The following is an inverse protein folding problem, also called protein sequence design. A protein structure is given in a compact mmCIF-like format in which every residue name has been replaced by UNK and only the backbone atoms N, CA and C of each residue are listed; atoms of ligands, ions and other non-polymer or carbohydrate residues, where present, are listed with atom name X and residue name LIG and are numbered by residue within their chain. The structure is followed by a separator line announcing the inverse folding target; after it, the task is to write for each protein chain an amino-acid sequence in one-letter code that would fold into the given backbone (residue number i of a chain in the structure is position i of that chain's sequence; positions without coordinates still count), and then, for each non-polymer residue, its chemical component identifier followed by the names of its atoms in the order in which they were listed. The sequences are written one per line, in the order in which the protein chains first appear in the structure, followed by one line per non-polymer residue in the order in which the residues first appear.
data_IF_893900482503
#
_entry.id   IF_893900482503
#
_cell.length_a   1.000
_cell.length_b   1.000
_cell.length_c   1.000
_cell.angle_alpha   90.00
_cell.angle_beta   90.00
_cell.angle_gamma   90.00
#
_symmetry.space_group_name_H-M   'P 1'
#
loop_
_entity.id
_entity.type
_entity.pdbx_description
1 polymer ?
#
# COMPACT_ATOMS: atom_id res chain seq x y z
N UNK A 1 13.14 -11.45 -18.50
CA UNK A 1 13.98 -11.13 -17.08
C UNK A 1 13.22 -9.52 -16.38
N UNK A 2 12.44 -8.25 -17.33
CA UNK A 2 11.73 -7.58 -16.96
C UNK A 2 10.67 -7.52 -16.07
N UNK A 3 9.72 -8.30 -17.19
CA UNK A 3 8.95 -8.32 -17.16
C UNK A 3 8.39 -10.02 -16.15
N UNK A 4 9.37 -10.48 -15.71
CA UNK A 4 8.81 -11.49 -14.87
C UNK A 4 9.00 -10.54 -13.19
N UNK A 5 10.36 -9.98 -13.18
CA UNK A 5 10.19 -8.97 -11.70
C UNK A 5 8.63 -8.35 -11.82
N UNK A 6 8.11 -7.69 -12.82
CA UNK A 6 6.63 -7.20 -12.91
C UNK A 6 5.85 -8.00 -12.08
N UNK A 7 5.74 -9.21 -13.00
CA UNK A 7 4.71 -10.07 -12.89
C UNK A 7 5.13 -10.90 -10.72
N UNK A 8 6.55 -10.63 -10.69
CA UNK A 8 6.62 -10.96 -9.17
C UNK A 8 6.16 -9.65 -8.50
N UNK A 9 6.55 -8.48 -8.60
CA UNK A 9 5.62 -7.12 -7.69
C UNK A 9 4.37 -7.43 -8.03
N UNK A 10 3.50 -7.45 -8.74
CA UNK A 10 2.05 -7.53 -9.34
C UNK A 10 1.59 -8.46 -8.32
N UNK A 11 1.83 -9.79 -8.17
CA UNK A 11 1.55 -11.22 -7.44
C UNK A 11 1.73 -10.85 -5.80
N UNK A 12 2.86 -10.05 -5.53
CA UNK A 12 3.62 -10.28 -4.14
C UNK A 12 2.12 -8.59 -3.99
N UNK A 13 1.60 -7.81 -4.63
CA UNK A 13 0.66 -7.07 -4.57
C UNK A 13 -0.59 -7.23 -4.36
N UNK A 14 -0.92 -8.24 -5.03
CA UNK A 14 -2.13 -8.60 -4.49
C UNK A 14 -2.60 -9.74 -3.54
N UNK A 15 -1.35 -10.64 -3.13
CA UNK A 15 -1.19 -11.26 -1.98
C UNK A 15 -1.32 -10.04 -0.68
N UNK A 16 -0.77 -9.74 -1.15
CA UNK A 16 -1.02 -8.33 0.50
C UNK A 16 -2.21 -7.78 0.07
N UNK A 17 -2.76 -7.27 -0.75
CA UNK A 17 -4.20 -7.02 -0.67
C UNK A 17 -5.45 -8.25 -0.10
N UNK A 18 -4.70 -8.94 -0.35
CA UNK A 18 -5.53 -10.61 0.18
C UNK A 18 -5.28 -10.65 1.87
N UNK A 19 -4.45 -10.34 2.03
CA UNK A 19 -3.82 -10.32 3.22
C UNK A 19 -4.51 -9.49 4.52
N UNK A 20 -4.42 -8.09 3.74
CA UNK A 20 -5.11 -6.78 4.62
C UNK A 20 -6.24 -6.52 4.42
N UNK A 21 -7.17 -7.68 3.59
CA UNK A 21 -8.86 -7.87 3.92
C UNK A 21 -9.15 -8.71 4.81
N UNK A 22 -8.00 -9.79 4.89
CA UNK A 22 -8.23 -11.31 5.89
C UNK A 22 -8.09 -10.70 7.33
N UNK A 23 -7.12 -9.50 7.51
CA UNK A 23 -6.78 -8.83 8.91
C UNK A 23 -5.60 -9.30 9.36
N UNK A 24 -4.80 -10.32 8.63
CA UNK A 24 -3.19 -10.61 8.84
C UNK A 24 -2.49 -9.49 9.01
N UNK A 25 -1.94 -9.32 10.12
CA UNK A 25 -1.03 -8.62 10.37
C UNK A 25 0.45 -9.45 9.93
N UNK A 26 0.77 -10.62 10.78
CA UNK A 26 2.25 -10.91 10.59
C UNK A 26 2.63 -11.36 9.40
N UNK A 27 4.12 -10.87 9.48
CA UNK A 27 4.72 -10.80 8.28
C UNK A 27 4.36 -10.07 6.92
N UNK A 28 3.50 -9.46 7.17
CA UNK A 28 2.80 -8.11 5.97
C UNK A 28 3.96 -7.16 6.01
N UNK A 29 4.96 -6.74 6.90
CA UNK A 29 5.82 -5.61 6.88
C UNK A 29 7.17 -6.29 6.09
N UNK A 30 7.36 -7.44 6.26
CA UNK A 30 8.58 -8.13 5.61
C UNK A 30 8.11 -8.38 4.12
N UNK A 31 6.43 -8.65 3.76
CA UNK A 31 6.18 -8.98 2.04
C UNK A 31 6.18 -7.43 1.45
N UNK A 32 5.91 -6.49 1.90
CA UNK A 32 5.63 -5.29 1.71
C UNK A 32 7.18 -4.54 1.44
N UNK A 33 8.15 -4.57 2.68
CA UNK A 33 9.56 -4.93 2.24
C UNK A 33 10.11 -5.67 0.84
N UNK A 34 9.70 -6.75 1.22
CA UNK A 34 10.15 -7.50 -0.27
C UNK A 34 9.69 -7.01 -1.83
N UNK A 35 8.10 -6.46 -1.57
CA UNK A 35 7.64 -5.81 -2.70
C UNK A 35 8.57 -4.88 -3.39
N UNK A 36 8.86 -3.74 -2.51
CA UNK A 36 9.22 -2.49 -3.01
C UNK A 36 10.69 -2.72 -3.10
N UNK A 37 11.85 -3.67 -2.71
CA UNK A 37 12.75 -4.17 -3.15
C UNK A 37 13.06 -4.86 -4.45
N UNK A 38 11.82 -5.27 -4.91
CA UNK A 38 11.74 -5.76 -6.20
C UNK A 38 11.24 -4.81 -7.59
N UNK A 39 9.91 -3.98 -7.01
CA UNK A 39 9.75 -2.36 -7.36
C UNK A 39 11.31 -1.77 -7.80
N UNK A 40 11.56 -1.51 -6.86
CA UNK A 40 13.01 -0.73 -6.89
C UNK A 40 14.26 -1.43 -7.85
N UNK A 41 14.09 -2.70 -7.89
CA UNK A 41 14.92 -3.23 -9.02
C UNK A 41 14.37 -3.49 -10.30
N UNK A 42 12.77 -3.59 -10.18
CA UNK A 42 12.54 -3.68 -11.98
C UNK A 42 12.79 -2.20 -12.45
N UNK A 43 12.13 -0.90 -11.73
CA UNK A 43 12.54 0.14 -12.07
C UNK A 43 14.13 1.00 -12.32
N UNK A 44 14.99 0.20 -11.67
CA UNK A 44 16.35 0.21 -11.98
C UNK A 44 16.69 -0.41 -13.75
N UNK A 45 16.58 -1.77 -13.65
CA UNK A 45 16.26 -2.10 -15.32
C UNK A 45 15.37 -1.78 -16.02
N UNK A 46 14.39 -0.82 -16.02
CA UNK A 46 13.61 -0.04 -17.05
C UNK A 46 14.89 1.17 -16.82
N UNK A 47 14.89 1.48 -16.14
CA UNK A 47 15.73 3.47 -16.52
C UNK A 47 16.99 2.91 -16.84
N UNK A 48 17.82 1.59 -16.78
CA UNK A 48 18.99 1.26 -17.72
C UNK A 48 18.60 0.60 -18.98
N UNK A 49 17.39 0.52 -19.20
CA UNK A 49 16.96 -0.05 -20.97
C UNK A 49 16.27 1.56 -21.18
N UNK A 50 16.32 2.38 -20.56
CA UNK A 50 15.70 3.68 -21.14
C UNK A 50 16.63 5.13 -20.91
N UNK A 51 17.45 5.37 -21.96
CA UNK A 51 17.58 6.77 -21.64
C UNK A 51 16.55 7.92 -21.94
N UNK A 52 16.13 7.72 -20.31
CA UNK A 52 14.65 8.53 -20.42
C UNK A 52 15.28 10.03 -20.77
N UNK A 53 13.89 9.93 -22.14
CA UNK A 53 13.71 11.64 -22.66
C UNK A 53 12.08 12.27 -21.15
N UNK A 54 12.55 13.35 -21.10
CA UNK A 54 11.96 14.48 -20.44
C UNK A 54 10.76 13.77 -19.77
N UNK A 55 9.97 13.30 -21.11
CA UNK A 55 8.45 13.22 -21.23
C UNK A 55 8.42 11.90 -20.11
N UNK A 56 8.93 10.44 -19.88
CA UNK A 56 8.79 8.98 -19.54
C UNK A 56 9.32 9.63 -18.18
N UNK A 57 10.29 10.55 -17.60
CA UNK A 57 10.10 11.23 -16.85
C UNK A 57 9.33 11.58 -15.46
N UNK A 58 8.40 12.58 -16.66
CA UNK A 58 7.38 13.44 -15.82
C UNK A 58 6.12 12.84 -15.38
N UNK A 59 6.21 11.68 -16.49
CA UNK A 59 5.12 10.59 -16.83
C UNK A 59 5.25 9.52 -15.29
N UNK A 60 6.13 9.14 -14.92
CA UNK A 60 6.67 8.68 -13.61
C UNK A 60 6.58 8.95 -12.36
N UNK A 61 7.57 10.72 -12.66
CA UNK A 61 7.08 11.74 -11.57
C UNK A 61 5.56 11.82 -10.88
N UNK A 62 4.54 12.05 -11.94
CA UNK A 62 3.46 12.15 -11.96
C UNK A 62 2.26 10.51 -11.07
N UNK A 63 3.00 9.66 -12.01
CA UNK A 63 2.13 7.90 -11.20
C UNK A 63 2.80 8.49 -9.67
N UNK A 64 3.65 8.57 -9.15
CA UNK A 64 4.55 8.56 -8.09
C UNK A 64 3.84 9.56 -7.10
N UNK A 65 3.23 10.85 -7.54
CA UNK A 65 2.32 11.62 -6.64
C UNK A 65 1.19 11.07 -6.99
N UNK A 66 0.90 10.30 -7.49
CA UNK A 66 -0.94 10.14 -7.69
C UNK A 66 -1.09 8.74 -6.07
N UNK A 67 0.17 7.83 -6.54
CA UNK A 67 0.80 6.99 -5.23
C UNK A 67 0.50 7.16 -4.21
N UNK A 68 1.44 8.32 -3.82
CA UNK A 68 1.40 9.08 -2.26
C UNK A 68 0.30 10.11 -2.16
N UNK A 69 -0.71 10.45 -3.24
CA UNK A 69 -1.60 10.76 -2.86
C UNK A 69 -2.84 9.54 -2.39
N UNK A 70 -2.88 8.66 -2.81
CA UNK A 70 -3.60 7.66 -2.68
C UNK A 70 -3.14 6.90 -1.19
N UNK A 71 -1.94 6.95 -1.02
CA UNK A 71 -1.86 6.98 0.38
C UNK A 71 -2.37 7.05 1.24
N UNK A 72 -1.69 8.67 1.30
CA UNK A 72 -2.51 9.58 2.20
C UNK A 72 -3.75 9.46 2.60
N UNK A 73 -4.42 8.89 1.56
CA UNK A 73 -6.26 9.00 1.59
C UNK A 73 -6.37 8.10 2.48
N UNK A 74 -5.90 6.67 2.01
CA UNK A 74 -5.65 5.32 3.06
C UNK A 74 -5.86 5.53 4.05
N UNK A 75 -4.33 6.37 4.74
CA UNK A 75 -4.13 6.12 5.86
C UNK A 75 -5.08 7.08 6.33
N UNK A 76 -6.11 8.55 6.01
CA UNK A 76 -6.77 8.94 6.63
C UNK A 76 -8.39 8.13 7.47
N UNK A 77 -8.69 7.12 6.13
CA UNK A 77 -9.52 6.75 6.22
C UNK A 77 -9.82 5.51 7.02
N UNK A 78 -8.27 4.87 7.33
CA UNK A 78 -7.64 4.45 8.17
C UNK A 78 -7.92 4.61 9.91
N UNK A 79 -7.80 6.02 10.15
CA UNK A 79 -8.00 7.05 11.37
C UNK A 79 -9.34 7.09 11.15
N UNK A 80 -10.02 7.83 9.94
CA UNK A 80 -10.90 7.66 10.36
C UNK A 80 -12.28 6.45 11.12
N UNK A 81 -11.67 5.06 10.51
CA UNK A 81 -12.69 4.03 11.23
C UNK A 81 -11.94 3.85 12.08
N UNK A 82 -10.84 3.81 12.81
CA UNK A 82 -10.19 3.86 14.19
C UNK A 82 -10.82 4.55 15.28
N UNK A 83 -10.83 5.71 14.88
CA UNK A 83 -11.54 6.92 16.01
C UNK A 83 -13.39 6.18 15.88
N UNK A 84 -14.32 5.95 14.80
CA UNK A 84 -15.34 5.67 14.49
C UNK A 84 -15.33 4.25 15.61
N UNK A 85 -14.60 3.28 15.86
CA UNK A 85 -14.70 1.62 16.42
C UNK A 85 -14.16 1.96 17.93
N UNK A 86 -13.62 3.37 18.34
CA UNK A 86 -13.29 3.72 19.87
C UNK A 86 -14.91 4.41 19.89
N UNK A 87 -15.00 5.51 19.49
CA UNK A 87 -16.94 5.92 19.77
C UNK A 87 -17.53 4.66 19.99
N UNK A 88 -17.52 3.76 19.36
CA UNK A 88 -18.34 2.46 19.34
C UNK A 88 -18.23 1.83 20.85
N UNK A 89 -17.13 1.62 20.80
CA UNK A 89 -16.61 0.80 22.61
C UNK A 89 -17.54 1.51 23.63
N UNK A 90 -16.60 2.94 23.46
CA UNK A 90 -17.25 3.92 24.55
C UNK A 90 -18.89 3.50 24.51
N UNK A 91 -19.73 3.69 23.81
CA UNK A 91 -21.07 4.05 23.23
C UNK A 91 -21.79 2.55 24.12
N UNK A 92 -21.32 1.54 23.94
CA UNK A 92 -21.66 0.26 24.35
C UNK A 92 -21.42 -0.03 25.51
N UNK A 93 -20.01 0.63 26.35
CA UNK A 93 -19.80 1.17 27.82
C UNK A 93 -20.24 1.25 28.55
N UNK A 94 -21.12 2.77 27.95
CA UNK A 94 -22.04 3.10 29.11
C UNK A 94 -23.74 2.79 28.46
N UNK A 95 -24.13 1.79 27.93
CA UNK A 95 -24.80 1.51 27.68
C UNK A 95 -25.12 -0.01 28.49
N UNK A 96 -24.27 -0.55 29.42
CA UNK A 96 -23.69 -2.07 30.17
C UNK A 96 -24.24 -1.72 32.10
N UNK A 97 -23.86 -0.08 31.78
CA UNK A 97 -24.33 0.23 33.46
C UNK A 97 -25.88 0.13 33.96
N UNK A 98 -26.08 -1.01 35.00
CA UNK A 98 -28.03 -1.02 35.28
C UNK A 98 -27.79 -0.20 36.19
N UNK A 99 -28.83 1.02 36.09
CA UNK A 99 -29.98 1.02 37.00
C UNK A 99 -31.03 0.07 38.12
#
# INVERSE_FOLDING_TARGET
MSAELFEQVKNLSLELRSLIRQGVREGVDERIQRRNELLQQWFAQISELIDMTNEQQEFLEGLLQEEQQLLADLQQEQKSIASRQSGKKKLSQYEQLPH
#
